data_IF_935457805201
#
_entry.id   IF_935457805201
#
_cell.length_a   1.000
_cell.length_b   1.000
_cell.length_c   1.000
_cell.angle_alpha   90.00
_cell.angle_beta   90.00
_cell.angle_gamma   90.00
#
_symmetry.space_group_name_H-M   'P 1'
#
loop_
_entity.id
_entity.type
_entity.pdbx_description
1 polymer ?
#
# COMPACT_ATOMS: atom_id res chain seq x y z
N UNK A 1 -15.28 22.87 10.78
CA UNK A 1 -14.55 22.62 12.18
C UNK A 1 -13.46 22.17 11.85
N UNK A 2 -12.78 22.87 11.61
CA UNK A 2 -10.78 21.85 10.86
C UNK A 2 -10.42 21.62 12.43
N UNK A 3 -10.10 20.61 12.45
CA UNK A 3 -9.11 20.10 13.61
C UNK A 3 -7.41 19.77 13.23
N UNK A 4 -7.04 21.39 14.01
CA UNK A 4 -5.37 21.73 13.59
C UNK A 4 -4.52 20.63 12.88
N UNK A 5 -5.26 19.14 14.11
CA UNK A 5 -4.22 17.89 14.08
C UNK A 5 -4.29 17.47 13.27
N UNK A 6 -5.22 17.10 12.24
CA UNK A 6 -5.58 16.91 11.01
C UNK A 6 -4.80 16.98 9.85
N UNK A 7 -3.80 18.11 10.23
CA UNK A 7 -3.57 18.82 9.00
C UNK A 7 -2.02 18.02 8.81
N UNK A 8 -1.30 18.33 10.28
CA UNK A 8 0.16 17.35 10.53
C UNK A 8 -0.23 15.42 10.24
N UNK A 9 -1.16 15.29 9.62
CA UNK A 9 -1.19 13.57 9.25
C UNK A 9 -1.63 13.30 7.81
N UNK A 10 -1.22 12.32 6.90
CA UNK A 10 -1.13 11.95 5.88
C UNK A 10 -1.79 10.24 6.05
N UNK A 11 -3.33 10.36 5.17
CA UNK A 11 -3.66 9.07 5.27
C UNK A 11 -3.08 8.42 3.85
N UNK A 12 -1.83 7.23 4.19
CA UNK A 12 -1.27 6.47 2.85
C UNK A 12 -2.36 5.33 3.09
N UNK A 13 -2.94 5.47 1.34
CA UNK A 13 -4.02 4.37 0.57
C UNK A 13 -2.75 3.48 0.11
N UNK A 14 -2.71 2.09 0.50
CA UNK A 14 -2.02 1.24 -0.71
C UNK A 14 -2.48 0.08 -1.08
N UNK A 15 -1.74 -0.82 -1.35
CA UNK A 15 -2.02 -1.93 -1.80
C UNK A 15 -0.89 -2.50 -2.48
N UNK A 16 -0.27 -3.34 -1.51
CA UNK A 16 0.89 -4.72 -1.64
C UNK A 16 0.77 -5.27 -3.20
N UNK A 17 0.09 -5.61 -4.05
CA UNK A 17 -0.04 -5.21 -5.95
C UNK A 17 0.52 -4.23 -6.76
N UNK A 18 0.16 -3.20 -5.99
CA UNK A 18 0.48 -2.12 -6.84
C UNK A 18 2.14 -1.68 -6.95
N UNK A 19 3.21 -1.44 -8.09
CA UNK A 19 4.21 -1.05 -8.29
C UNK A 19 4.93 0.17 -7.50
N UNK A 20 3.36 1.34 -7.84
CA UNK A 20 3.66 2.23 -7.43
C UNK A 20 3.73 2.45 -5.83
N UNK A 21 2.82 1.68 -5.35
CA UNK A 21 2.24 1.51 -4.04
C UNK A 21 3.85 1.42 -3.30
N UNK A 22 4.48 0.18 -4.09
CA UNK A 22 6.35 -0.27 -3.42
C UNK A 22 7.41 0.68 -3.51
N UNK A 23 7.59 1.71 -4.36
CA UNK A 23 7.72 2.88 -4.62
C UNK A 23 7.71 3.68 -2.97
N UNK A 24 6.10 4.25 -2.99
CA UNK A 24 6.05 4.86 -1.62
C UNK A 24 6.22 4.56 -0.40
N UNK A 25 5.49 2.91 -0.32
CA UNK A 25 5.96 1.77 0.94
C UNK A 25 7.33 2.26 1.44
N UNK A 26 8.27 2.29 0.31
CA UNK A 26 10.08 2.24 0.94
C UNK A 26 10.14 3.35 1.33
N UNK A 27 9.18 4.68 1.43
CA UNK A 27 10.04 5.65 1.06
C UNK A 27 9.19 6.59 2.79
N UNK A 28 7.77 6.21 2.84
CA UNK A 28 7.16 6.97 3.27
C UNK A 28 7.48 7.45 5.09
N UNK A 29 8.09 6.72 5.54
CA UNK A 29 8.23 6.62 6.81
C UNK A 29 9.78 7.57 7.10
N UNK A 30 10.73 7.70 6.07
CA UNK A 30 11.61 8.65 6.11
C UNK A 30 11.20 10.10 5.57
N UNK A 31 10.25 10.19 4.60
CA UNK A 31 9.72 11.34 4.45
C UNK A 31 8.88 12.53 5.33
N UNK A 32 8.34 11.55 5.83
CA UNK A 32 7.37 11.89 7.29
C UNK A 32 8.64 11.94 8.74
N UNK A 33 9.18 11.17 8.87
CA UNK A 33 10.54 11.63 9.76
C UNK A 33 11.34 12.97 9.57
N UNK A 34 11.39 13.37 8.75
CA UNK A 34 11.77 14.38 7.56
C UNK A 34 11.17 15.55 7.90
N UNK A 35 9.67 15.48 7.88
CA UNK A 35 8.81 16.85 7.50
C UNK A 35 7.77 16.90 9.53
N UNK A 36 8.12 16.25 10.46
CA UNK A 36 7.44 15.80 10.99
C UNK A 36 5.81 15.53 10.94
N UNK A 37 5.82 14.88 10.05
CA UNK A 37 3.96 14.62 9.66
C UNK A 37 3.84 12.67 9.67
N UNK A 38 2.81 13.11 10.51
CA UNK A 38 2.03 11.65 10.88
C UNK A 38 1.67 10.57 9.75
N UNK A 39 2.05 9.33 9.55
CA UNK A 39 1.46 8.55 8.51
C UNK A 39 0.37 7.76 9.21
N UNK A 40 -1.01 7.60 8.36
CA UNK A 40 -1.56 7.11 9.03
C UNK A 40 -1.86 5.85 7.63
N UNK A 41 -1.80 4.52 8.08
CA UNK A 41 -1.54 3.82 7.30
C UNK A 41 -3.25 3.00 6.80
N UNK A 42 -3.02 3.06 5.02
CA UNK A 42 -4.76 2.81 5.05
C UNK A 42 -4.54 1.69 4.49
N UNK A 43 -4.25 0.02 4.52
CA UNK A 43 -4.24 -1.05 3.66
C UNK A 43 -5.93 -1.12 2.75
N UNK A 44 -5.79 -0.93 1.53
CA UNK A 44 -7.29 -0.96 0.95
C UNK A 44 -7.09 -2.36 -0.50
N UNK A 45 -8.19 -2.71 -1.11
CA UNK A 45 -7.77 -3.40 -2.20
C UNK A 45 -8.81 -2.90 -3.35
N UNK A 46 -7.65 -2.16 -4.61
CA UNK A 46 -7.79 -1.89 -5.53
C UNK A 46 -8.58 -2.46 -6.23
N UNK A 47 -8.42 -3.50 -6.46
CA UNK A 47 -9.34 -4.64 -7.72
C UNK A 47 -10.99 -4.44 -7.17
N UNK A 48 -11.57 -4.27 -5.96
CA UNK A 48 -12.52 -3.68 -5.66
C UNK A 48 -13.05 -2.71 -6.02
N UNK A 49 -12.19 -1.76 -6.26
CA UNK A 49 -12.97 -0.45 -6.64
C UNK A 49 -12.62 -0.48 -8.22
N UNK A 50 -12.03 -1.17 -9.17
CA UNK A 50 -12.03 -1.65 -10.44
C UNK A 50 -13.76 -1.61 -10.92
N UNK A 51 -13.90 -2.90 -9.89
CA UNK A 51 -14.69 -3.73 -10.47
C UNK A 51 -15.73 -2.67 -10.28
N UNK A 52 -16.15 -1.62 -9.27
CA UNK A 52 -17.59 -0.98 -8.28
C UNK A 52 -17.33 0.21 -10.24
N UNK A 53 -16.50 0.36 -10.67
CA UNK A 53 -16.66 1.35 -11.59
C UNK A 53 -16.80 0.72 -13.36
N UNK A 54 -16.95 -0.50 -12.81
CA UNK A 54 -16.95 -1.65 -14.57
C UNK A 54 -16.12 -1.97 -14.94
N UNK A 55 -14.70 -2.00 -14.81
CA UNK A 55 -13.70 -2.67 -14.76
C UNK A 55 -13.86 -4.47 -14.36
N UNK A 56 -13.42 -4.70 -15.85
CA UNK A 56 -13.76 -6.66 -15.73
C UNK A 56 -12.81 -6.99 -15.13
N UNK A 57 -11.74 -6.86 -15.35
CA UNK A 57 -9.67 -6.96 -15.41
C UNK A 57 -9.50 -5.72 -15.09
N UNK A 58 -8.47 -6.36 -14.41
CA UNK A 58 -7.48 -4.70 -13.86
C UNK A 58 -7.09 -4.01 -15.15
N UNK A 59 -6.94 -2.62 -15.33
CA UNK A 59 -6.66 -2.14 -16.55
C UNK A 59 -5.09 -2.29 -16.55
N UNK A 60 -4.39 -2.48 -15.69
CA UNK A 60 -2.71 -2.56 -16.27
C UNK A 60 -2.69 -3.84 -16.84
N UNK A 61 -3.67 -5.06 -17.23
CA UNK A 61 -3.98 -5.93 -17.97
C UNK A 61 -4.73 -6.42 -19.08
N UNK A 62 -5.56 -5.08 -19.12
CA UNK A 62 -6.42 -4.65 -20.56
C UNK A 62 -5.47 -3.66 -21.61
N UNK A 63 -4.34 -2.71 -20.63
CA UNK A 63 -4.40 -1.80 -21.82
C UNK A 63 -2.52 -2.07 -21.62
N UNK A 64 -2.43 -2.96 -22.81
CA UNK A 64 -0.57 -3.41 -22.90
C UNK A 64 0.09 -2.29 -23.18
N UNK A 65 0.06 -1.01 -24.05
CA UNK A 65 0.58 0.19 -24.07
C UNK A 65 1.00 0.38 -22.49
N UNK A 66 -0.08 0.96 -21.46
CA UNK A 66 0.31 1.18 -20.18
C UNK A 66 1.33 0.39 -19.61
N UNK A 67 0.83 -1.35 -19.49
CA UNK A 67 1.38 -2.21 -18.86
C UNK A 67 2.68 -1.79 -19.42
N UNK A 68 3.41 -1.87 -20.81
CA UNK A 68 4.50 -1.71 -21.34
C UNK A 68 5.31 -0.23 -20.44
N UNK A 69 4.56 0.20 -20.77
CA UNK A 69 5.36 1.75 -20.17
C UNK A 69 6.10 1.64 -18.78
N UNK A 70 5.06 1.13 -17.68
CA UNK A 70 4.95 0.73 -16.39
C UNK A 70 6.04 -0.29 -16.28
N UNK A 71 6.15 -1.37 -17.37
CA UNK A 71 7.60 -2.09 -17.15
C UNK A 71 8.93 -1.29 -17.49
N UNK A 72 8.74 -0.16 -18.21
CA UNK A 72 10.07 0.30 -18.25
C UNK A 72 10.34 1.50 -17.11
N UNK A 73 9.36 2.10 -16.73
CA UNK A 73 9.36 3.32 -15.57
C UNK A 73 9.49 2.69 -14.04
N UNK A 74 9.18 1.78 -13.69
CA UNK A 74 9.10 0.95 -12.41
C UNK A 74 10.76 0.83 -11.97
N UNK A 75 11.31 0.42 -13.27
CA UNK A 75 13.23 0.16 -13.01
C UNK A 75 13.58 1.30 -12.86
N UNK A 76 12.93 2.64 -14.01
CA UNK A 76 13.84 3.62 -13.59
C UNK A 76 13.81 4.36 -12.16
N UNK A 77 12.61 4.42 -11.55
CA UNK A 77 12.25 4.71 -10.90
C UNK A 77 12.98 4.00 -9.37
N UNK A 78 13.14 2.56 -9.61
CA UNK A 78 13.34 2.09 -8.57
C UNK A 78 15.36 2.02 -8.66
N UNK A 79 15.50 2.67 -9.84
CA UNK A 79 16.86 2.74 -9.56
C UNK A 79 16.94 4.07 -9.06
N UNK A 80 16.09 5.43 -9.41
CA UNK A 80 16.14 6.71 -9.19
C UNK A 80 16.79 6.93 -7.52
N UNK A 81 15.69 5.66 -6.56
CA UNK A 81 15.41 5.05 -4.91
C UNK A 81 16.70 4.94 -4.53
N UNK A 82 17.44 4.35 -5.35
CA UNK A 82 18.19 2.73 -4.55
C UNK A 82 17.76 1.73 -4.18
N UNK A 83 16.07 1.14 -4.83
CA UNK A 83 15.42 0.68 -4.22
C UNK A 83 15.83 -0.75 -5.19
N UNK A 84 15.47 -2.22 -4.60
CA UNK A 84 16.21 -3.43 -5.39
C UNK A 84 14.75 -3.57 -6.55
N UNK A 85 15.01 -4.15 -7.38
CA UNK A 85 13.58 -4.40 -8.19
C UNK A 85 13.97 -5.77 -9.23
N UNK A 86 13.13 -6.88 -8.72
CA UNK A 86 12.76 -7.93 -9.79
C UNK A 86 11.27 -8.05 -10.16
N UNK A 87 11.30 -7.88 -11.60
CA UNK A 87 10.09 -7.76 -12.04
C UNK A 87 9.08 -9.64 -11.68
N UNK A 88 7.96 -9.15 -11.22
CA UNK A 88 7.46 -10.46 -10.82
C UNK A 88 7.19 -11.53 -11.58
N UNK A 89 6.72 -12.75 -11.93
CA UNK A 89 6.59 -13.96 -12.43
C UNK A 89 5.51 -13.40 -12.44
N UNK A 90 4.65 -13.09 -11.70
CA UNK A 90 2.95 -13.28 -11.86
C UNK A 90 2.81 -11.50 -11.50
N UNK A 91 2.40 -10.92 -12.53
CA UNK A 91 1.58 -9.45 -12.26
C UNK A 91 0.33 -9.27 -13.26
N UNK A 92 -0.80 -8.40 -12.30
CA UNK A 92 -0.70 -8.12 -10.96
C UNK A 92 -0.91 -9.24 -9.96
N UNK A 93 0.23 -9.50 -8.50
CA UNK A 93 0.54 -10.10 -8.10
C UNK A 93 -1.00 -10.08 -6.91
N UNK A 94 -1.84 -11.06 -6.48
CA UNK A 94 -2.67 -10.96 -5.27
C UNK A 94 -2.32 -10.48 -4.34
N UNK A 95 -2.60 -9.56 -3.26
CA UNK A 95 -1.65 -8.87 -1.90
C UNK A 95 -3.55 -9.35 -0.53
N UNK A 96 -4.26 -9.86 -0.91
CA UNK A 96 -5.44 -9.96 0.17
C UNK A 96 -4.90 -10.50 1.51
N UNK A 97 -4.27 -11.48 1.21
CA UNK A 97 -3.76 -12.19 2.70
C UNK A 97 -2.83 -11.16 3.35
N UNK A 98 -1.85 -10.16 2.93
CA UNK A 98 -1.02 -9.29 3.79
C UNK A 98 -1.64 -8.25 3.73
N UNK A 99 -3.00 -7.54 2.96
CA UNK A 99 -3.46 -6.76 3.56
C UNK A 99 -4.09 -6.54 4.57
N UNK A 100 -4.67 -7.80 4.33
CA UNK A 100 -5.64 -8.36 6.22
C UNK A 100 -5.07 -8.25 7.66
N UNK A 101 -3.53 -8.98 7.01
CA UNK A 101 -2.46 -8.71 8.20
C UNK A 101 -2.41 -7.03 8.37
N UNK A 102 -1.74 -6.14 7.15
CA UNK A 102 -1.67 -5.13 7.78
C UNK A 102 -2.61 -4.60 8.36
N UNK A 103 -3.81 -4.25 8.20
CA UNK A 103 -4.92 -3.83 9.01
C UNK A 103 -5.09 -4.23 10.14
N UNK A 104 -4.83 -5.08 10.50
CA UNK A 104 -4.57 -5.52 12.00
C UNK A 104 -3.47 -4.90 12.94
N UNK A 105 -2.49 -4.16 11.90
CA UNK A 105 -1.20 -3.80 12.40
C UNK A 105 -1.31 -1.95 12.39
N UNK A 106 -2.57 -1.59 11.91
CA UNK A 106 -2.42 -0.34 11.42
C UNK A 106 -1.91 0.52 12.43
N UNK A 107 -2.21 0.62 13.81
CA UNK A 107 -1.84 1.38 14.67
C UNK A 107 -0.58 0.45 15.64
N UNK A 108 -0.26 -0.66 14.98
CA UNK A 108 1.23 -1.07 15.70
C UNK A 108 2.31 -0.68 15.07
N UNK A 109 3.60 -0.85 15.58
CA UNK A 109 4.59 -0.25 15.52
C UNK A 109 5.61 -0.97 14.07
N UNK A 110 4.99 -2.28 14.19
CA UNK A 110 5.48 -2.78 13.42
C UNK A 110 5.59 -2.59 11.81
N UNK A 111 3.98 -1.97 11.57
CA UNK A 111 3.29 -1.67 10.21
C UNK A 111 4.11 -1.45 8.92
N UNK A 112 5.04 -0.32 9.24
CA UNK A 112 6.11 0.01 8.51
C UNK A 112 6.82 -1.31 7.98
N UNK A 113 7.63 -1.60 9.09
CA UNK A 113 8.89 -2.66 8.35
C UNK A 113 7.85 -3.63 7.99
N UNK A 114 6.91 -4.69 8.47
CA UNK A 114 5.93 -5.84 7.85
C UNK A 114 5.72 -5.41 6.10
N UNK A 115 5.16 -3.72 5.98
CA UNK A 115 4.63 -3.42 4.47
C UNK A 115 6.30 -3.36 3.50
N UNK A 116 7.21 -2.99 4.29
CA UNK A 116 8.79 -3.07 3.87
C UNK A 116 8.50 -4.69 3.17
N UNK A 117 8.58 -5.29 4.44
CA UNK A 117 9.81 -6.47 4.05
C UNK A 117 8.42 -7.60 2.74
N UNK A 118 7.27 -6.97 3.16
CA UNK A 118 5.68 -7.47 1.83
C UNK A 118 6.55 -7.45 0.65
N UNK A 119 6.38 -6.14 0.83
CA UNK A 119 6.92 -5.55 -0.77
C UNK A 119 8.48 -5.76 -1.46
N UNK A 120 8.89 -6.16 -0.84
CA UNK A 120 10.47 -6.17 -0.81
C UNK A 120 10.70 -8.22 -1.65
N UNK A 121 9.36 -9.00 -0.57
CA UNK A 121 8.83 -10.65 -1.02
C UNK A 121 8.75 -10.56 -2.62
N UNK A 122 7.57 -9.14 -2.94
CA UNK A 122 7.25 -9.05 -4.20
C UNK A 122 7.96 -9.00 -4.63
N UNK A 123 8.59 -7.62 -4.90
CA UNK A 123 9.16 -6.38 -5.95
C UNK A 123 10.68 -6.72 -6.20
N UNK A 124 11.82 -7.84 -5.05
CA UNK A 124 12.99 -7.72 -4.52
C UNK A 124 13.35 -9.17 -4.88
N UNK A 125 12.08 -10.05 -4.52
CA UNK A 125 12.27 -11.28 -4.22
C UNK A 125 11.37 -12.54 -5.17
N UNK A 126 10.40 -11.73 -5.92
CA UNK A 126 9.50 -12.70 -6.45
C UNK A 126 8.73 -13.82 -5.78
N UNK A 127 8.19 -13.77 -4.62
CA UNK A 127 7.75 -14.59 -3.69
C UNK A 127 6.45 -13.71 -4.11
N UNK A 128 5.49 -15.00 -3.51
CA UNK A 128 3.85 -15.39 -3.62
C UNK A 128 3.87 -14.43 -2.29
N UNK A 129 3.31 -13.60 -1.81
CA UNK A 129 2.86 -13.04 -0.81
C UNK A 129 1.50 -13.12 -0.25
N UNK A 130 1.04 -14.13 -1.42
CA UNK A 130 -0.25 -14.34 -0.34
C UNK A 130 -0.71 -15.80 0.05
N UNK A 131 0.65 -16.43 0.07
CA UNK A 131 0.75 -17.75 0.59
C UNK A 131 1.10 -17.45 2.07
N UNK A 132 0.55 -18.30 3.23
CA UNK A 132 0.43 -17.71 4.14
C UNK A 132 2.21 -18.21 4.91
N UNK A 133 2.37 -19.59 4.50
CA UNK A 133 4.33 -19.78 4.68
C UNK A 133 5.45 -19.01 4.05
N UNK A 134 4.92 -17.88 3.18
CA UNK A 134 5.91 -16.56 2.93
C UNK A 134 5.96 -15.56 3.90
N UNK A 135 4.36 -15.23 4.82
CA UNK A 135 4.49 -14.14 5.36
C UNK A 135 4.62 -14.58 6.99
N UNK A 136 4.58 -16.00 7.10
CA UNK A 136 4.90 -16.29 8.55
C UNK A 136 6.26 -15.60 9.11
N UNK A 137 7.22 -16.23 8.18
CA UNK A 137 9.01 -15.87 8.66
C UNK A 137 8.79 -14.44 8.76
N UNK A 138 8.54 -13.62 8.24
CA UNK A 138 8.13 -12.05 8.38
C UNK A 138 7.82 -11.26 9.77
N UNK A 139 6.56 -12.26 10.17
CA UNK A 139 5.43 -11.58 11.74
C UNK A 139 6.25 -12.09 12.56
N UNK A 140 7.06 -13.08 12.39
CA UNK A 140 7.82 -14.13 13.23
C UNK A 140 9.37 -13.22 13.76
N UNK A 141 9.84 -12.51 12.71
CA UNK A 141 11.26 -11.75 12.33
C UNK A 141 10.74 -10.50 13.12
N UNK A 142 9.40 -9.81 13.20
CA UNK A 142 9.04 -9.10 13.43
C UNK A 142 8.41 -9.44 15.49
N UNK A 143 8.72 -10.44 16.11
CA UNK A 143 8.35 -10.90 17.24
C UNK A 143 7.23 -10.75 17.54
N UNK A 144 6.23 -11.07 16.56
CA UNK A 144 4.82 -11.69 16.41
C UNK A 144 4.47 -12.92 16.64
N UNK A 145 3.75 -13.26 16.61
CA UNK A 145 2.75 -14.44 16.69
C UNK A 145 2.12 -14.89 15.10
N UNK A 146 3.21 -15.48 14.61
CA UNK A 146 2.83 -15.60 13.03
C UNK A 146 1.31 -16.59 13.11
N UNK A 147 1.42 -17.76 13.77
CA UNK A 147 -0.08 -18.28 13.68
C UNK A 147 -1.09 -17.72 13.99
N UNK A 148 -1.52 -16.66 15.26
CA UNK A 148 -2.43 -16.40 15.73
C UNK A 148 -3.08 -14.79 14.49
N UNK A 149 -1.41 -13.96 13.85
CA UNK A 149 -1.89 -13.31 13.27
C UNK A 149 -2.53 -13.44 11.99
N UNK A 150 -1.56 -14.72 11.37
CA UNK A 150 -2.84 -15.30 9.89
C UNK A 150 -4.15 -16.06 10.38
N UNK A 151 -4.05 -16.56 11.91
CA UNK A 151 -5.68 -16.76 11.68
C UNK A 151 -6.42 -15.85 11.72
N UNK A 152 -6.11 -14.72 12.48
CA UNK A 152 -6.75 -13.47 12.54
C UNK A 152 -7.49 -13.20 11.05
N UNK A 153 -6.02 -12.67 10.47
CA UNK A 153 -6.29 -12.31 9.52
C UNK A 153 -7.02 -12.95 7.88
N UNK A 154 -7.38 -14.26 8.52
CA UNK A 154 -8.39 -15.08 7.46
C UNK A 154 -9.99 -14.98 8.53
N UNK A 155 -9.64 -14.41 9.83
CA UNK A 155 -11.22 -14.37 10.18
C UNK A 155 -12.28 -13.20 9.62
N UNK A 156 -13.59 -13.64 9.82
CA UNK A 156 -14.87 -13.38 8.78
C UNK A 156 -14.66 -11.76 9.23
N UNK A 157 -14.38 -11.20 10.56
CA UNK A 157 -14.26 -10.06 11.00
C UNK A 157 -13.08 -8.89 10.41
N UNK A 158 -11.98 -9.74 10.30
CA UNK A 158 -10.59 -8.71 9.35
C UNK A 158 -11.56 -8.87 7.70
N UNK A 159 -12.17 -9.74 7.07
CA UNK A 159 -12.76 -9.65 5.83
C UNK A 159 -13.47 -8.89 5.71
N UNK A 160 -14.54 -9.03 6.84
CA UNK A 160 -14.91 -7.62 6.61
C UNK A 160 -14.64 -5.74 6.99
N UNK A 161 -13.57 -5.73 7.60
CA UNK A 161 -12.71 -4.59 8.30
C UNK A 161 -12.28 -4.10 6.57
N UNK A 162 -11.82 -5.17 5.83
CA UNK A 162 -11.13 -4.96 4.81
C UNK A 162 -12.06 -4.50 3.62
N UNK A 163 -12.95 -5.02 3.53
CA UNK A 163 -14.55 -4.10 2.71
C UNK A 163 -14.66 -2.74 3.34
N UNK A 164 -14.82 -2.34 4.25
CA UNK A 164 -15.48 -1.57 4.78
C UNK A 164 -14.20 -0.78 4.58
N UNK A 165 -12.95 -0.77 4.62
CA UNK A 165 -12.23 -0.11 4.27
C UNK A 165 -12.01 0.36 3.05
N UNK A 166 -12.00 -0.67 2.05
CA UNK A 166 -12.19 -0.29 0.70
C UNK A 166 -13.32 0.45 0.23
N UNK A 167 -14.32 0.37 0.83
CA UNK A 167 -15.80 1.04 0.67
C UNK A 167 -15.30 2.07 1.08
N UNK A 168 -14.65 2.81 2.19
CA UNK A 168 -14.16 4.07 2.81
C UNK A 168 -13.40 4.67 2.04
N UNK A 169 -12.13 4.02 1.37
CA UNK A 169 -11.57 4.48 0.20
C UNK A 169 -12.18 5.34 -0.88
N UNK A 170 -13.30 4.57 -1.34
CA UNK A 170 -14.22 4.63 -2.57
C UNK A 170 -14.98 5.87 -2.27
N UNK A 171 -16.01 5.90 -0.83
CA UNK A 171 -16.51 7.34 -0.32
C UNK A 171 -15.40 8.52 -0.17
N UNK A 172 -14.01 8.08 -0.36
CA UNK A 172 -13.43 9.33 -0.43
C UNK A 172 -12.51 9.83 -1.99
N UNK A 173 -13.07 9.36 -2.52
CA UNK A 173 -13.41 9.55 -3.93
C UNK A 173 -11.52 8.77 -4.18
N UNK A 174 -11.30 7.68 -3.78
CA UNK A 174 -10.00 7.13 -4.04
C UNK A 174 -9.97 6.37 -5.40
N UNK A 175 -9.44 6.22 -6.35
CA UNK A 175 -9.42 5.71 -7.59
C UNK A 175 -8.46 4.73 -8.15
N UNK A 176 -7.39 4.72 -7.24
CA UNK A 176 -5.92 4.29 -7.41
C UNK A 176 -4.68 4.24 -6.23
N UNK A 177 -3.64 3.54 -6.54
CA UNK A 177 -2.96 3.52 -5.37
C UNK A 177 -1.67 3.57 -6.29
N UNK A 178 -0.29 4.30 -4.96
CA UNK A 178 -0.99 4.53 -3.96
C UNK A 178 -1.98 5.95 -4.05
N UNK A 179 -2.15 6.50 -2.96
CA UNK A 179 -3.24 7.92 -2.35
C UNK A 179 -2.85 8.57 -1.43
N UNK A 180 -2.90 9.38 -1.29
CA UNK A 180 -2.20 10.32 -0.11
C UNK A 180 -3.50 11.42 0.34
N UNK A 181 -3.95 10.94 1.09
CA UNK A 181 -5.29 12.48 1.63
C UNK A 181 -4.96 12.96 2.74
N UNK A 182 -5.14 14.17 2.78
CA UNK A 182 -4.74 15.31 3.88
C UNK A 182 -5.80 16.07 3.75
N UNK A 183 -6.58 15.84 5.28
CA UNK A 183 -8.13 16.46 5.29
C UNK A 183 -8.79 15.61 4.01
N UNK A 184 -9.52 16.99 3.02
CA UNK A 184 -10.43 16.53 2.06
C UNK A 184 -9.28 16.51 1.01
N UNK A 185 -8.23 16.65 0.75
CA UNK A 185 -7.04 17.00 -0.37
C UNK A 185 -6.55 15.93 -0.94
N UNK A 186 -6.81 15.49 -1.98
CA UNK A 186 -6.06 14.01 -2.70
C UNK A 186 -4.61 13.87 -3.60
N UNK A 187 -4.22 13.44 -3.08
CA UNK A 187 -2.63 13.54 -4.29
C UNK A 187 -2.63 12.03 -4.59
N UNK A 188 -2.41 11.97 -5.67
CA UNK A 188 -2.59 10.41 -6.17
C UNK A 188 -1.22 10.18 -7.02
N UNK A 189 -0.72 8.61 -6.61
CA UNK A 189 0.62 8.31 -7.27
C UNK A 189 1.90 8.52 -7.02
N UNK A 190 2.95 7.62 -6.83
CA UNK A 190 4.19 7.68 -6.30
C UNK A 190 5.04 8.88 -6.57
N UNK A 191 4.41 9.52 -7.79
CA UNK A 191 4.95 10.84 -8.32
C UNK A 191 4.87 12.34 -7.39
N UNK A 192 3.31 11.91 -6.64
CA UNK A 192 2.57 13.21 -5.74
C UNK A 192 3.36 12.91 -4.46
N UNK A 193 3.80 11.99 -3.77
CA UNK A 193 4.17 12.06 -2.23
C UNK A 193 5.02 12.81 -2.07
N UNK A 194 6.11 13.22 -2.61
CA UNK A 194 6.86 15.02 -2.14
C UNK A 194 5.53 15.75 -2.02
N UNK A 195 4.56 15.98 -3.05
CA UNK A 195 3.78 17.35 -3.04
C UNK A 195 2.87 17.33 -1.49
N UNK A 196 2.81 16.13 -1.44
CA UNK A 196 1.58 15.64 -0.67
C UNK A 196 2.20 15.91 1.16
N UNK A 197 3.70 15.53 1.06
CA UNK A 197 3.99 16.03 2.49
C UNK A 197 4.58 17.08 2.51
N UNK A 198 4.80 17.95 1.26
CA UNK A 198 4.87 19.75 0.86
C UNK A 198 3.58 20.31 1.67
N UNK A 199 2.71 19.86 1.63
CA UNK A 199 1.12 20.45 1.38
C UNK A 199 1.14 19.73 3.16
N UNK A 200 0.99 18.89 3.56
CA UNK A 200 1.09 18.67 4.95
C UNK A 200 1.65 19.53 6.45
N UNK A 201 2.97 19.73 5.47
CA UNK A 201 3.41 20.25 6.26
C UNK A 201 3.70 22.08 6.23
N UNK A 202 3.00 22.88 5.45
CA UNK A 202 3.17 23.83 5.36
C UNK A 202 1.89 24.86 5.57
N UNK A 203 0.89 24.38 6.28
CA UNK A 203 -0.24 24.41 6.90
C UNK A 203 -0.51 24.67 8.06
#
# INVERSE_FOLDING_TARGET
>A
MNDPSAKNAIEFWFEYGSVYSYLSVMRIEGEAARRDVKVIWKPFLLGAIFQSVGFKVNPFVEQLEKRSYVLQDVPRQCKKYGLKWLQPSTFPRSGVLPLRVALLGVDKPWIGEFSRRVMELNYALDKDINEPEILAPVLTDLGLSASEILEQAKAESTKSMLREQTEQARKNGIFGAPTFLIGKEVFWGNDRLDDAFQFASSS
#
